data_IF_591843170942
#
_entry.id   IF_591843170942
#
_cell.length_a   1.000
_cell.length_b   1.000
_cell.length_c   1.000
_cell.angle_alpha   90.00
_cell.angle_beta   90.00
_cell.angle_gamma   90.00
#
_symmetry.space_group_name_H-M   'P 1'
#
loop_
_entity.id
_entity.type
_entity.pdbx_description
1 polymer ?
#
# COMPACT_ATOMS: atom_id res chain seq x y z
N UNK A 1 -4.49 -7.46 -3.60
CA UNK A 1 -4.02 -6.05 -3.44
C UNK A 1 -2.79 -6.32 -2.21
N UNK A 2 -2.02 -5.94 -2.91
CA UNK A 2 -0.36 -6.71 -2.46
C UNK A 2 0.69 -5.42 -2.00
N UNK A 3 1.65 -5.58 -1.42
CA UNK A 3 2.89 -4.92 -1.19
C UNK A 3 3.83 -5.03 -1.98
N UNK A 4 5.06 -4.54 -2.50
CA UNK A 4 5.78 -4.89 -3.80
C UNK A 4 6.90 -3.72 -3.64
N UNK A 5 8.00 -4.29 -3.30
CA UNK A 5 9.33 -3.76 -3.23
C UNK A 5 9.69 -3.32 -4.85
N UNK A 6 10.11 -1.85 -4.61
CA UNK A 6 10.81 -1.25 -6.13
C UNK A 6 12.36 -1.09 -5.71
N UNK A 7 12.72 -1.61 -6.86
CA UNK A 7 14.30 -1.87 -6.67
C UNK A 7 15.07 -1.07 -6.72
N UNK A 8 15.96 -0.95 -5.72
CA UNK A 8 17.03 0.17 -5.12
C UNK A 8 16.34 1.13 -4.46
N UNK A 9 15.10 0.79 -4.14
CA UNK A 9 14.29 0.85 -2.76
C UNK A 9 14.08 0.43 -1.82
N UNK A 10 14.30 0.97 -0.50
CA UNK A 10 14.04 0.16 1.22
C UNK A 10 12.62 0.14 1.56
N UNK A 11 11.86 1.06 0.36
CA UNK A 11 10.45 0.55 0.95
C UNK A 11 9.20 -0.30 -0.10
N UNK A 12 8.91 -0.86 0.38
CA UNK A 12 7.49 -1.27 -0.08
C UNK A 12 6.57 -0.84 -0.38
N UNK A 13 6.44 -0.64 -1.70
CA UNK A 13 4.50 0.11 -1.94
C UNK A 13 3.56 -0.46 -1.99
N UNK A 14 2.22 -0.41 -2.19
CA UNK A 14 1.58 -0.91 -2.21
C UNK A 14 0.69 -0.63 -3.95
N UNK A 15 0.59 -1.99 -4.43
CA UNK A 15 -0.24 -1.90 -5.58
C UNK A 15 -1.80 -2.45 -6.18
N UNK A 16 -2.38 -2.21 -5.99
CA UNK A 16 -3.42 -3.48 -7.17
C UNK A 16 -3.63 -3.38 -8.37
N UNK A 17 -4.37 -4.78 -8.34
CA UNK A 17 -4.67 -5.37 -9.63
C UNK A 17 -6.20 -5.69 -10.12
N UNK A 18 -6.82 -5.69 -10.97
CA UNK A 18 -8.50 -5.45 -11.04
C UNK A 18 -8.77 -7.19 -11.65
N UNK A 19 -9.76 -7.74 -11.07
CA UNK A 19 -10.34 -9.31 -11.96
C UNK A 19 -11.21 -8.63 -12.75
N UNK A 20 -11.06 -8.90 -14.18
CA UNK A 20 -12.01 -8.88 -15.11
C UNK A 20 -13.16 -9.90 -15.14
N UNK A 21 -14.14 -9.93 -16.00
CA UNK A 21 -15.18 -10.40 -16.37
C UNK A 21 -15.03 -11.87 -16.69
N UNK A 22 -13.76 -12.02 -17.33
CA UNK A 22 -13.32 -13.35 -17.52
C UNK A 22 -12.78 -14.18 -16.65
N UNK A 23 -12.02 -13.56 -15.49
CA UNK A 23 -11.60 -13.89 -14.29
C UNK A 23 -10.16 -13.78 -14.35
N UNK A 24 -9.23 -13.21 -15.34
CA UNK A 24 -8.00 -12.94 -15.11
C UNK A 24 -7.59 -11.40 -14.65
N UNK A 25 -6.19 -11.28 -14.41
CA UNK A 25 -6.16 -10.25 -13.60
C UNK A 25 -5.41 -9.57 -14.10
N UNK A 26 -5.78 -7.89 -14.32
CA UNK A 26 -4.73 -7.27 -14.96
C UNK A 26 -3.52 -6.95 -14.39
N UNK A 27 -2.82 -5.85 -15.23
CA UNK A 27 -1.51 -5.64 -14.76
C UNK A 27 -1.99 -4.49 -12.89
N UNK A 28 -0.68 -4.95 -12.32
CA UNK A 28 -0.16 -4.37 -11.25
C UNK A 28 -0.38 -2.49 -11.41
N UNK A 29 -1.16 -1.79 -10.55
CA UNK A 29 -1.36 -0.07 -10.48
C UNK A 29 -1.00 0.30 -9.28
N UNK A 30 0.29 0.98 -9.42
CA UNK A 30 0.75 2.02 -7.97
C UNK A 30 -0.74 2.58 -7.42
N UNK A 31 -1.13 2.34 -6.02
CA UNK A 31 -1.59 3.41 -5.38
C UNK A 31 -1.53 4.95 -5.24
N UNK A 32 -0.31 5.20 -5.63
CA UNK A 32 0.20 6.42 -6.02
C UNK A 32 0.42 7.31 -4.37
N UNK A 33 1.22 8.29 -4.74
CA UNK A 33 1.83 9.51 -3.55
C UNK A 33 0.44 9.77 -2.03
N UNK A 34 -1.09 9.29 -2.73
CA UNK A 34 -1.46 9.27 -1.37
C UNK A 34 -1.33 8.55 -0.10
N UNK A 35 -0.99 7.28 -0.74
CA UNK A 35 -0.80 6.19 -0.13
C UNK A 35 0.95 5.56 -0.18
N UNK A 36 1.60 5.41 -1.37
CA UNK A 36 3.03 4.90 -0.97
C UNK A 36 3.83 6.30 -0.79
N UNK A 37 4.57 6.31 -0.08
CA UNK A 37 5.53 7.22 0.51
C UNK A 37 6.81 6.81 0.22
N UNK A 38 7.81 7.77 0.65
CA UNK A 38 9.39 7.38 0.95
C UNK A 38 9.54 6.47 2.34
N UNK A 39 8.15 5.79 2.90
CA UNK A 39 8.14 5.40 4.12
C UNK A 39 7.84 4.14 3.29
N UNK A 40 8.05 2.99 4.72
CA UNK A 40 7.19 1.51 4.14
C UNK A 40 5.35 1.53 4.29
N UNK A 41 5.17 1.23 3.62
CA UNK A 41 3.77 0.98 3.19
C UNK A 41 3.32 -0.48 3.50
N UNK A 42 1.98 -1.24 4.03
CA UNK A 42 2.26 -2.86 3.89
C UNK A 42 0.60 -2.49 4.51
N UNK A 43 0.02 -4.15 4.16
CA UNK A 43 -0.71 -4.90 5.14
C UNK A 43 -2.18 -3.90 4.38
N UNK A 44 -2.38 -3.86 3.24
CA UNK A 44 -3.85 -2.81 3.22
C UNK A 44 -5.14 -4.04 2.75
N UNK A 45 -6.48 -3.31 3.61
CA UNK A 45 -7.39 -4.13 3.37
C UNK A 45 -8.33 -3.05 3.29
N UNK A 46 -9.48 -3.23 2.42
CA UNK A 46 -10.26 -2.77 2.34
C UNK A 46 -11.50 -3.15 3.56
N UNK A 47 -12.95 -2.09 4.38
CA UNK A 47 -13.52 -1.99 5.36
C UNK A 47 -14.59 -3.03 4.42
N UNK A 48 -15.80 -4.04 5.31
CA UNK A 48 -16.24 -4.78 4.91
C UNK A 48 -17.50 -4.14 4.28
N UNK A 49 -17.76 -3.01 4.35
CA UNK A 49 -18.69 -1.95 4.14
C UNK A 49 -18.13 -1.02 2.50
N UNK A 50 -16.96 -1.39 2.30
CA UNK A 50 -15.92 -0.98 1.19
C UNK A 50 -15.93 0.45 0.87
N UNK A 51 -15.76 0.94 2.29
CA UNK A 51 -15.84 2.61 2.41
C UNK A 51 -14.39 3.45 2.73
N UNK A 52 -13.41 2.52 3.36
CA UNK A 52 -12.25 2.99 3.93
C UNK A 52 -10.85 1.72 3.51
N UNK A 53 -10.18 2.01 3.24
CA UNK A 53 -9.13 1.41 2.68
C UNK A 53 -8.23 1.67 3.84
N UNK A 54 -7.76 0.66 4.94
CA UNK A 54 -6.52 0.86 5.75
C UNK A 54 -5.57 0.24 5.45
N UNK A 55 -4.62 0.78 6.11
CA UNK A 55 -2.77 0.37 5.19
C UNK A 55 -1.55 0.86 6.52
N UNK A 56 -0.69 0.10 6.66
CA UNK A 56 0.56 0.71 7.81
C UNK A 56 1.33 1.29 6.73
N UNK A 57 1.79 2.39 7.84
CA UNK A 57 3.01 3.32 7.06
C UNK A 57 3.99 3.02 8.13
N UNK A 58 5.44 2.57 7.74
CA UNK A 58 6.45 2.71 8.99
C UNK A 58 7.87 2.79 8.59
N UNK A 59 8.35 3.42 9.38
CA UNK A 59 10.14 3.70 9.51
C UNK A 59 11.11 3.47 10.30
N UNK A 60 11.96 3.07 9.49
CA UNK A 60 13.42 2.24 10.05
C UNK A 60 13.92 3.21 11.01
N UNK A 61 13.94 3.23 12.43
CA UNK A 61 14.43 3.94 13.31
C UNK A 61 15.68 3.46 13.94
N UNK A 62 16.51 4.25 13.47
CA UNK A 62 18.14 3.00 13.83
C UNK A 62 18.47 4.12 16.54
N UNK A 63 18.72 3.06 16.75
CA UNK A 63 18.65 3.18 18.08
C UNK A 63 20.19 3.33 18.67
N UNK A 64 20.26 4.52 19.50
CA UNK A 64 21.81 4.62 19.86
C UNK A 64 23.01 4.04 20.02
N UNK A 65 22.73 2.67 20.46
CA UNK A 65 23.40 1.86 20.09
C UNK A 65 23.83 0.90 18.56
N UNK A 66 23.33 1.77 17.18
CA UNK A 66 23.18 1.28 16.12
C UNK A 66 22.42 -0.19 15.50
N UNK A 67 21.18 -0.44 16.49
CA UNK A 67 20.50 -1.06 16.33
C UNK A 67 19.74 -0.38 15.73
N UNK A 68 18.78 -1.06 14.65
CA UNK A 68 17.16 -0.75 13.96
C UNK A 68 16.37 -1.60 14.34
N UNK A 69 15.14 0.00 14.42
CA UNK A 69 13.69 -1.35 14.84
C UNK A 69 12.50 -0.52 13.63
N UNK A 70 11.57 -0.97 13.30
CA UNK A 70 10.63 -0.84 12.41
C UNK A 70 9.47 -0.18 13.40
N UNK A 71 8.56 1.11 13.48
CA UNK A 71 7.61 1.83 13.72
C UNK A 71 6.87 1.98 13.02
N UNK A 72 5.77 1.25 12.57
CA UNK A 72 4.63 1.35 12.07
C UNK A 72 3.56 1.85 12.63
N UNK A 73 2.52 2.69 12.17
CA UNK A 73 1.11 3.40 12.38
C UNK A 73 -0.10 2.82 11.82
N UNK A 74 -1.20 2.14 11.98
CA UNK A 74 -2.06 2.24 11.12
C UNK A 74 -2.72 3.77 10.70
N UNK A 75 -2.72 3.62 9.04
CA UNK A 75 -3.87 4.78 8.20
C UNK A 75 -4.89 4.34 7.38
N UNK A 76 -5.38 4.90 7.13
CA UNK A 76 -6.60 5.15 6.55
C UNK A 76 -7.11 6.49 4.99
N UNK A 77 -7.62 6.13 4.37
CA UNK A 77 -8.14 6.57 3.66
C UNK A 77 -9.98 6.36 2.97
N UNK A 78 -10.26 6.98 2.57
CA UNK A 78 -11.20 6.81 1.81
C UNK A 78 -11.00 5.58 0.20
N UNK A 79 -12.10 4.63 0.66
CA UNK A 79 -11.84 3.95 -0.44
C UNK A 79 -11.79 4.06 -2.33
N UNK A 80 -12.74 5.35 -2.45
CA UNK A 80 -12.57 6.09 -3.39
C UNK A 80 -11.27 5.93 -4.10
N UNK A 81 -10.36 5.86 -3.62
CA UNK A 81 -8.70 6.35 -4.45
C UNK A 81 -8.78 5.10 -5.23
N UNK A 82 -9.52 3.60 -4.86
CA UNK A 82 -9.62 2.61 -5.73
C UNK A 82 -10.38 2.83 -6.91
N UNK A 83 -11.52 3.19 -6.45
CA UNK A 83 -12.51 3.69 -8.13
C UNK A 83 -11.64 4.29 -9.33
N UNK A 84 -10.58 5.89 -8.77
CA UNK A 84 -10.14 6.31 -9.17
C UNK A 84 -8.91 5.27 -10.28
N UNK A 85 -8.68 4.40 -9.55
CA UNK A 85 -7.28 3.40 -10.77
C UNK A 85 -8.23 2.38 -11.25
N UNK A 86 -9.98 2.34 -11.18
CA UNK A 86 -10.16 1.34 -11.69
C UNK A 86 -10.32 1.43 -13.71
N UNK A 87 -9.37 0.38 -14.34
CA UNK A 87 -9.86 0.41 -15.73
C UNK A 87 -11.04 0.76 -16.36
N UNK A 88 -11.40 1.57 -17.07
CA UNK A 88 -12.79 1.52 -17.76
C UNK A 88 -13.30 0.36 -18.97
#
# INVERSE_FOLDING_TARGET
>A
MWDAKKDGENTPDIYISFRNKAGSWGEAINMGDIINTAAYEQRPKVTPDGKYLFFWRGDEKVRKDGSSYWVGNPHWVDAQVIENLRPQ
#
